data_IF_127051158322
#
_entry.id   IF_127051158322
#
_cell.length_a   1.000
_cell.length_b   1.000
_cell.length_c   1.000
_cell.angle_alpha   90.00
_cell.angle_beta   90.00
_cell.angle_gamma   90.00
#
_symmetry.space_group_name_H-M   'P 1'
#
loop_
_entity.id
_entity.type
_entity.pdbx_description
1 polymer ?
#
# COMPACT_ATOMS: atom_id res chain seq x y z
N UNK A 1 43.96 -0.16 47.84
CA UNK A 1 45.24 -0.91 47.99
C UNK A 1 44.80 -2.03 47.45
N UNK A 2 45.22 -2.64 45.82
CA UNK A 2 44.62 -3.94 45.81
C UNK A 2 45.93 -4.57 46.31
N UNK A 3 45.41 -5.77 46.75
CA UNK A 3 46.86 -6.40 47.50
C UNK A 3 46.53 -7.92 46.46
N UNK A 4 47.65 -8.87 45.87
CA UNK A 4 47.58 -10.18 45.13
C UNK A 4 47.10 -11.03 46.26
N UNK A 5 46.18 -11.84 46.10
CA UNK A 5 45.77 -12.96 46.93
C UNK A 5 46.06 -14.45 46.49
N UNK A 6 47.33 -14.64 46.78
CA UNK A 6 48.42 -15.62 46.17
C UNK A 6 47.96 -16.62 46.10
N UNK A 7 46.87 -17.38 47.18
CA UNK A 7 46.39 -18.42 47.14
C UNK A 7 44.89 -18.71 47.20
N UNK A 8 44.40 -17.90 46.14
CA UNK A 8 42.96 -18.13 45.42
C UNK A 8 43.49 -17.96 44.27
N UNK A 9 42.95 -18.96 43.48
CA UNK A 9 42.46 -18.77 41.88
C UNK A 9 41.46 -18.78 41.25
N UNK A 10 40.95 -18.11 40.73
CA UNK A 10 40.00 -17.92 39.80
C UNK A 10 39.87 -19.30 38.49
N UNK A 11 38.97 -20.14 39.03
CA UNK A 11 38.49 -21.02 38.16
C UNK A 11 37.57 -20.59 37.22
N UNK A 12 37.80 -20.12 36.07
CA UNK A 12 36.88 -20.11 34.83
C UNK A 12 37.26 -21.52 33.78
N UNK A 13 35.72 -21.35 32.96
CA UNK A 13 35.60 -22.40 32.01
C UNK A 13 35.62 -21.02 30.88
N UNK A 14 36.74 -21.53 29.91
CA UNK A 14 36.68 -20.53 28.80
C UNK A 14 36.17 -21.94 27.61
N UNK A 15 34.82 -21.33 27.06
CA UNK A 15 34.31 -22.38 25.73
C UNK A 15 34.79 -21.43 24.56
N UNK A 16 35.36 -21.92 23.37
CA UNK A 16 35.46 -21.36 22.13
C UNK A 16 34.13 -21.93 21.45
N UNK A 17 33.57 -21.49 20.60
CA UNK A 17 32.89 -21.85 19.36
C UNK A 17 34.13 -21.81 18.39
N UNK A 18 33.14 -22.82 17.39
CA UNK A 18 33.53 -23.59 16.17
C UNK A 18 32.57 -23.24 15.25
N UNK A 19 32.91 -22.42 14.05
CA UNK A 19 31.69 -22.53 12.80
C UNK A 19 31.88 -23.33 11.91
N UNK A 20 31.14 -24.33 11.58
CA UNK A 20 30.96 -25.11 10.21
C UNK A 20 30.69 -24.10 9.25
N UNK A 21 31.82 -24.03 8.16
CA UNK A 21 32.46 -23.32 7.09
C UNK A 21 30.66 -23.84 5.69
N UNK A 22 29.59 -24.18 6.08
CA UNK A 22 28.25 -24.39 5.15
C UNK A 22 27.11 -22.74 5.44
N UNK A 23 26.65 -23.13 4.61
CA UNK A 23 25.34 -22.57 4.54
C UNK A 23 24.62 -22.38 5.41
N UNK A 24 23.92 -21.62 6.93
CA UNK A 24 23.26 -21.70 7.54
C UNK A 24 22.17 -20.40 7.10
N UNK A 25 20.69 -21.56 7.68
CA UNK A 25 19.36 -20.73 6.89
C UNK A 25 18.45 -20.12 8.24
N UNK A 26 17.89 -19.72 8.02
CA UNK A 26 16.93 -19.07 9.27
C UNK A 26 16.11 -18.29 8.23
N UNK A 27 14.40 -18.73 8.28
CA UNK A 27 13.34 -18.59 7.83
C UNK A 27 12.12 -18.28 9.12
N UNK A 28 12.05 -16.59 8.25
CA UNK A 28 10.93 -15.51 9.08
C UNK A 28 9.59 -15.75 8.38
N UNK A 29 8.95 -16.37 9.41
CA UNK A 29 7.32 -16.04 8.22
C UNK A 29 6.15 -14.84 9.49
N UNK A 30 5.63 -14.46 8.68
CA UNK A 30 4.86 -13.42 9.49
C UNK A 30 3.50 -13.89 9.63
N UNK A 31 2.51 -13.84 10.29
CA UNK A 31 1.04 -14.81 10.37
C UNK A 31 0.28 -14.00 9.65
N UNK A 32 -0.75 -14.88 8.85
CA UNK A 32 -1.64 -14.76 7.42
C UNK A 32 -2.50 -13.89 8.53
N UNK A 33 -2.51 -12.59 7.31
CA UNK A 33 -3.93 -11.86 7.86
C UNK A 33 -5.08 -12.73 6.95
N UNK A 34 -5.66 -13.43 8.04
CA UNK A 34 -6.61 -13.85 7.45
C UNK A 34 -8.39 -13.44 7.67
N UNK A 35 -9.53 -14.25 7.77
CA UNK A 35 -10.50 -13.91 7.18
C UNK A 35 -11.26 -13.30 8.20
N UNK A 36 -11.53 -11.88 8.07
CA UNK A 36 -11.87 -11.32 8.91
C UNK A 36 -13.63 -11.00 9.33
N UNK A 37 -13.88 -11.07 10.11
CA UNK A 37 -15.37 -11.12 10.18
C UNK A 37 -15.73 -9.42 10.14
N UNK A 38 -16.99 -9.36 9.59
CA UNK A 38 -17.58 -8.41 9.54
C UNK A 38 -18.65 -7.76 10.38
N UNK A 39 -18.93 -6.39 10.33
CA UNK A 39 -20.53 -6.10 11.17
C UNK A 39 -21.46 -6.64 11.34
N UNK A 40 -22.01 -7.23 12.42
CA UNK A 40 -23.39 -7.33 11.93
C UNK A 40 -24.31 -6.61 10.42
N UNK A 41 -24.93 -7.67 9.82
CA UNK A 41 -25.77 -6.92 9.02
C UNK A 41 -24.23 -5.91 7.81
N UNK A 42 -23.39 -6.82 7.44
CA UNK A 42 -22.47 -5.77 6.66
C UNK A 42 -22.64 -6.23 5.14
N UNK A 43 -24.35 -7.02 4.95
CA UNK A 43 -23.96 -7.05 3.62
C UNK A 43 -25.78 -6.30 3.47
N UNK A 44 -25.91 -5.92 2.07
CA UNK A 44 -26.96 -4.86 1.81
C UNK A 44 -27.71 -5.09 0.20
N UNK A 45 -28.56 -5.66 0.00
CA UNK A 45 -29.43 -5.74 -0.64
C UNK A 45 -30.20 -4.62 -1.72
N UNK A 46 -30.29 -4.38 -2.92
CA UNK A 46 -31.01 -3.41 -3.25
C UNK A 46 -32.49 -4.51 -3.85
N UNK A 47 -33.78 -3.87 -3.91
CA UNK A 47 -34.44 -4.74 -4.69
C UNK A 47 -34.88 -4.72 -6.00
N UNK A 48 -34.89 -5.91 -6.77
CA UNK A 48 -34.57 -6.04 -8.19
C UNK A 48 -33.77 -5.93 -8.37
N UNK A 49 -32.20 -6.21 -7.43
CA UNK A 49 -30.87 -6.87 -7.93
C UNK A 49 -30.07 -7.65 -7.36
N UNK A 50 -29.30 -8.30 -8.23
CA UNK A 50 -28.42 -9.45 -7.86
C UNK A 50 -27.41 -8.57 -7.23
N UNK A 51 -26.95 -7.67 -7.00
CA UNK A 51 -25.63 -6.59 -6.39
C UNK A 51 -26.06 -6.77 -4.96
N UNK A 52 -24.98 -7.15 -4.46
CA UNK A 52 -24.95 -6.52 -2.65
C UNK A 52 -23.85 -5.70 -2.57
N UNK A 53 -23.90 -4.78 -1.66
CA UNK A 53 -23.19 -4.26 -1.30
C UNK A 53 -22.34 -4.36 0.22
N UNK A 54 -20.81 -4.94 0.15
CA UNK A 54 -20.35 -5.55 1.46
C UNK A 54 -19.59 -4.35 2.13
N UNK A 55 -19.90 -3.73 3.19
CA UNK A 55 -19.39 -3.40 4.35
C UNK A 55 -17.79 -3.86 4.94
N UNK A 56 -17.15 -3.58 4.38
CA UNK A 56 -15.61 -3.92 5.02
C UNK A 56 -14.64 -2.89 4.96
N UNK A 57 -14.89 -2.47 6.08
CA UNK A 57 -13.36 -1.01 6.50
C UNK A 57 -12.51 -1.80 6.27
N UNK A 58 -11.37 -0.50 5.42
CA UNK A 58 -10.16 -0.73 5.65
C UNK A 58 -9.90 -2.36 4.95
N UNK A 59 -10.41 -2.25 4.26
CA UNK A 59 -10.32 -3.92 3.25
C UNK A 59 -8.87 -4.00 2.14
N UNK A 60 -8.72 -2.35 2.21
CA UNK A 60 -7.23 -2.40 1.23
C UNK A 60 -7.50 -2.24 -0.35
N UNK A 61 -8.72 -3.34 -0.63
CA UNK A 61 -8.48 -3.26 -2.32
C UNK A 61 -8.96 -2.11 -3.19
N UNK A 62 -8.16 -1.88 -4.55
CA UNK A 62 -8.62 -0.94 -5.23
C UNK A 62 -8.96 -1.79 -6.69
N UNK A 63 -9.92 -1.29 -7.42
CA UNK A 63 -10.10 -1.37 -8.61
C UNK A 63 -10.85 -3.43 -9.03
N UNK A 64 -11.03 -3.58 -10.01
CA UNK A 64 -12.02 -4.37 -9.74
C UNK A 64 -11.47 -6.30 -9.79
N UNK A 65 -9.61 -6.02 -10.19
CA UNK A 65 -8.99 -7.25 -9.95
C UNK A 65 -9.08 -8.43 -8.63
N UNK A 66 -9.41 -8.18 -7.99
CA UNK A 66 -9.50 -8.67 -6.22
C UNK A 66 -10.46 -9.67 -6.22
N UNK A 67 -10.18 -10.80 -6.17
CA UNK A 67 -11.24 -12.07 -5.45
C UNK A 67 -11.44 -12.18 -3.83
N UNK A 68 -12.38 -12.27 -3.51
CA UNK A 68 -12.94 -12.23 -2.70
C UNK A 68 -13.63 -13.33 -1.64
N UNK A 69 -13.60 -13.91 -0.43
CA UNK A 69 -14.62 -15.24 -0.78
C UNK A 69 -15.47 -14.42 0.63
N UNK A 70 -17.08 -14.59 0.78
CA UNK A 70 -17.54 -14.01 1.38
C UNK A 70 -18.25 -15.44 2.27
N UNK A 71 -18.17 -15.50 4.02
CA UNK A 71 -18.85 -16.66 4.29
C UNK A 71 -19.42 -16.29 5.77
N UNK A 72 -20.01 -17.48 6.42
CA UNK A 72 -20.81 -17.11 7.26
C UNK A 72 -22.34 -16.30 6.77
N UNK A 73 -22.72 -16.41 6.24
CA UNK A 73 -24.46 -16.16 5.73
C UNK A 73 -24.85 -16.94 6.64
N UNK A 74 -25.98 -16.47 7.51
CA UNK A 74 -26.70 -17.89 7.90
C UNK A 74 -27.69 -18.53 6.62
N UNK A 75 -27.84 -19.81 6.89
CA UNK A 75 -28.79 -20.61 6.62
C UNK A 75 -30.31 -19.90 6.62
N UNK A 76 -30.71 -19.95 5.02
CA UNK A 76 -32.12 -19.27 4.47
C UNK A 76 -32.25 -18.26 4.05
N UNK A 77 -33.29 -17.61 3.23
CA UNK A 77 -33.40 -16.45 2.33
C UNK A 77 -33.39 -15.48 2.99
N UNK A 78 -32.66 -14.05 2.47
CA UNK A 78 -32.17 -13.39 2.77
C UNK A 78 -32.99 -12.19 1.70
N UNK A 79 -33.68 -11.25 2.30
CA UNK A 79 -34.38 -10.90 1.20
C UNK A 79 -34.31 -11.45 -0.54
N UNK A 80 -34.76 -12.80 -0.66
CA UNK A 80 -35.08 -13.01 -1.47
C UNK A 80 -33.88 -14.15 -2.34
N UNK A 81 -32.72 -13.76 -1.66
CA UNK A 81 -31.37 -14.38 -2.12
C UNK A 81 -31.78 -15.75 -1.29
N UNK A 82 -31.31 -17.23 -1.42
CA UNK A 82 -30.98 -17.83 -0.63
C UNK A 82 -29.29 -17.31 -0.26
N UNK A 83 -28.70 -18.16 0.61
CA UNK A 83 -27.75 -17.84 1.77
C UNK A 83 -26.30 -18.65 0.61
N UNK A 84 -26.83 -19.97 0.01
CA UNK A 84 -25.68 -20.49 -0.63
C UNK A 84 -25.18 -19.86 -1.84
N UNK A 85 -25.92 -19.08 -2.26
CA UNK A 85 -25.88 -18.00 -3.32
C UNK A 85 -24.85 -16.71 -3.23
N UNK A 86 -24.73 -16.27 -1.76
CA UNK A 86 -24.09 -14.96 -0.88
C UNK A 86 -22.74 -15.48 -0.80
N UNK A 87 -22.63 -16.83 0.20
CA UNK A 87 -21.69 -17.64 0.37
C UNK A 87 -20.37 -18.18 -0.80
N UNK A 88 -19.53 -17.65 -1.12
CA UNK A 88 -18.83 -18.04 -2.11
C UNK A 88 -17.49 -16.71 -2.15
N UNK A 89 -16.57 -17.33 -3.56
CA UNK A 89 -15.37 -17.03 -3.87
C UNK A 89 -16.05 -15.90 -4.88
N UNK A 90 -15.71 -14.76 -4.96
CA UNK A 90 -16.57 -14.04 -5.88
C UNK A 90 -15.17 -13.27 -6.54
N UNK A 91 -14.48 -13.43 -8.21
CA UNK A 91 -13.63 -13.22 -8.85
C UNK A 91 -13.67 -11.96 -9.28
N UNK A 92 -15.41 -11.52 -9.34
CA UNK A 92 -15.04 -10.01 -10.12
C UNK A 92 -15.61 -9.47 -8.93
N UNK A 93 -15.50 -7.96 -8.36
CA UNK A 93 -15.92 -6.65 -7.33
C UNK A 93 -15.82 -5.71 -8.52
N UNK A 94 -17.02 -4.51 -8.44
CA UNK A 94 -17.36 -3.83 -8.44
C UNK A 94 -17.46 -2.22 -7.57
N UNK A 95 -17.73 -0.74 -7.73
CA UNK A 95 -17.85 -0.33 -7.17
C UNK A 95 -17.15 -0.08 -5.97
N UNK A 96 -15.44 -0.47 -6.06
CA UNK A 96 -15.04 -0.46 -4.97
C UNK A 96 -14.42 1.11 -4.73
N UNK A 97 -14.64 1.33 -2.53
CA UNK A 97 -14.92 2.45 -1.84
C UNK A 97 -13.71 2.19 -1.26
N UNK A 98 -13.14 2.88 0.15
CA UNK A 98 -12.07 2.69 0.85
C UNK A 98 -13.03 1.59 1.98
N UNK A 99 -14.03 1.90 2.14
CA UNK A 99 -15.02 0.85 3.42
C UNK A 99 -15.88 -0.25 2.78
N UNK A 100 -15.86 -0.25 1.28
CA UNK A 100 -17.18 -1.04 1.01
C UNK A 100 -16.75 -1.62 -0.57
N UNK A 101 -17.15 -2.72 -0.80
CA UNK A 101 -17.28 -3.01 -2.42
C UNK A 101 -18.75 -3.87 -3.07
N UNK A 102 -18.79 -4.03 -4.39
CA UNK A 102 -20.08 -4.95 -4.71
C UNK A 102 -19.71 -6.19 -5.43
N UNK A 103 -19.94 -7.07 -4.64
CA UNK A 103 -20.42 -8.61 -5.25
C UNK A 103 -21.60 -8.64 -6.07
N UNK A 104 -21.61 -9.74 -6.90
CA UNK A 104 -22.75 -9.94 -7.63
C UNK A 104 -23.24 -11.57 -7.43
N UNK A 105 -24.06 -11.62 -6.52
CA UNK A 105 -25.00 -12.97 -6.12
C UNK A 105 -24.71 -14.06 -7.57
N UNK A 106 -24.65 -15.64 -7.13
CA UNK A 106 -24.52 -16.33 -8.05
C UNK A 106 -26.24 -16.97 -8.15
N UNK A 107 -27.33 -16.47 -7.71
CA UNK A 107 -28.57 -16.22 -7.60
C UNK A 107 -29.15 -16.39 -8.84
N UNK A 108 -29.94 -17.24 -8.81
CA UNK A 108 -30.80 -16.68 -10.58
C UNK A 108 -31.94 -15.87 -10.60
N UNK A 109 -32.46 -15.40 -9.49
CA UNK A 109 -33.07 -14.45 -9.27
C UNK A 109 -32.55 -13.80 -8.01
N UNK A 110 -33.42 -12.05 -8.94
CA UNK A 110 -32.95 -10.67 -8.05
C UNK A 110 -33.55 -10.75 -6.60
N UNK A 111 -32.89 -10.07 -5.92
CA UNK A 111 -33.60 -9.42 -4.48
C UNK A 111 -34.83 -8.79 -4.49
N UNK A 112 -35.52 -9.62 -3.36
CA UNK A 112 -36.96 -9.03 -3.53
C UNK A 112 -37.29 -8.14 -2.39
N UNK A 113 -35.99 -7.24 -1.90
CA UNK A 113 -36.35 -6.50 -0.92
C UNK A 113 -34.82 -5.40 -0.32
N UNK A 114 -35.09 -4.71 -0.53
CA UNK A 114 -34.00 -3.13 -0.30
C UNK A 114 -33.68 -3.31 1.36
N UNK A 115 -32.40 -3.74 1.93
CA UNK A 115 -31.86 -4.03 3.20
C UNK A 115 -30.71 -4.18 3.78
N UNK A 116 -30.35 -4.57 5.11
CA UNK A 116 -28.72 -5.00 5.80
C UNK A 116 -29.54 -6.70 6.02
N UNK A 117 -28.32 -7.29 5.59
CA UNK A 117 -28.51 -8.56 5.78
C UNK A 117 -27.12 -9.06 6.06
N UNK A 118 -27.05 -10.48 6.44
CA UNK A 118 -26.11 -11.48 6.70
C UNK A 118 -25.63 -11.91 7.87
N UNK A 119 -26.50 -10.89 9.06
CA UNK A 119 -25.90 -11.69 11.07
C UNK A 119 -24.75 -11.15 11.43
N UNK A 120 -24.43 -11.52 11.88
CA UNK A 120 -23.15 -11.52 13.00
C UNK A 120 -21.93 -12.53 12.52
N UNK A 121 -22.10 -13.63 12.00
CA UNK A 121 -21.06 -14.54 11.63
C UNK A 121 -20.33 -14.17 10.23
N UNK A 122 -20.63 -13.50 9.47
CA UNK A 122 -20.49 -12.76 8.25
C UNK A 122 -19.13 -12.78 7.71
N UNK A 123 -18.14 -13.08 7.20
CA UNK A 123 -16.82 -13.07 7.18
C UNK A 123 -16.17 -12.93 5.85
N UNK A 124 -15.14 -11.80 5.61
CA UNK A 124 -14.82 -11.81 3.97
C UNK A 124 -13.29 -12.07 4.47
N UNK A 125 -12.75 -12.77 3.18
CA UNK A 125 -11.67 -13.32 3.09
C UNK A 125 -10.87 -12.73 1.39
N UNK A 126 -9.73 -12.13 2.00
CA UNK A 126 -9.04 -12.22 0.32
C UNK A 126 -8.13 -12.42 -0.53
N UNK A 127 -7.71 -12.87 -1.33
CA UNK A 127 -6.58 -13.27 -1.92
C UNK A 127 -5.39 -12.58 -2.14
N UNK A 128 -5.26 -10.82 -1.78
CA UNK A 128 -4.12 -10.64 -2.13
C UNK A 128 -4.38 -9.16 -0.94
N UNK A 129 -3.62 -9.19 0.07
CA UNK A 129 -3.31 -7.95 0.78
C UNK A 129 -2.69 -7.35 1.16
N UNK A 130 -1.20 -7.16 0.35
CA UNK A 130 0.06 -6.49 -0.20
C UNK A 130 0.04 -6.66 -1.69
N UNK A 131 0.38 -5.27 -2.06
CA UNK A 131 1.64 -5.21 -3.03
C UNK A 131 2.90 -5.49 -3.33
N UNK A 132 3.46 -4.48 -1.89
CA UNK A 132 4.37 -4.14 -1.46
C UNK A 132 4.61 -5.09 -0.40
N UNK A 133 6.02 -4.80 -0.07
CA UNK A 133 7.04 -5.25 1.01
C UNK A 133 8.06 -4.74 1.34
N UNK A 134 8.35 -4.35 2.35
CA UNK A 134 8.78 -3.43 2.66
C UNK A 134 9.96 -3.86 3.77
N UNK A 135 11.26 -4.44 4.26
CA UNK A 135 12.12 -5.11 5.16
C UNK A 135 12.46 -3.97 6.15
N UNK A 136 12.54 -3.96 6.90
CA UNK A 136 13.17 -2.38 7.69
C UNK A 136 13.53 -2.81 9.42
N UNK A 137 14.74 -2.38 9.67
CA UNK A 137 15.10 -2.38 10.60
C UNK A 137 15.79 -3.93 11.16
N UNK A 138 16.27 -4.78 10.32
CA UNK A 138 16.68 -5.82 10.62
C UNK A 138 18.07 -5.36 11.21
N UNK A 139 18.69 -5.54 12.54
CA UNK A 139 19.86 -5.39 13.10
C UNK A 139 20.77 -6.88 12.91
N UNK A 140 21.62 -6.48 12.06
CA UNK A 140 23.00 -7.86 11.69
C UNK A 140 24.52 -6.99 11.98
N UNK A 141 24.74 -8.08 12.16
CA UNK A 141 26.42 -7.83 12.61
C UNK A 141 27.12 -8.94 11.57
N UNK A 142 27.84 -8.82 10.52
CA UNK A 142 28.70 -9.18 9.97
C UNK A 142 29.79 -8.81 10.13
N UNK A 143 30.74 -9.56 10.39
CA UNK A 143 31.69 -9.54 10.66
C UNK A 143 33.02 -9.54 9.31
N UNK A 144 34.68 -9.67 9.30
CA UNK A 144 35.19 -9.70 7.50
C UNK A 144 35.10 -11.09 7.96
N UNK A 145 35.14 -11.71 6.86
CA UNK A 145 34.62 -13.35 6.30
C UNK A 145 33.35 -14.19 6.39
N UNK A 146 32.29 -12.69 7.17
CA UNK A 146 31.25 -13.54 7.02
C UNK A 146 30.07 -12.79 6.38
N UNK A 147 29.47 -13.68 5.85
CA UNK A 147 27.99 -12.63 4.84
C UNK A 147 26.42 -13.05 5.16
N UNK A 148 25.71 -12.64 4.90
CA UNK A 148 24.37 -12.76 4.84
C UNK A 148 23.32 -12.18 3.71
N UNK A 149 22.87 -13.35 3.14
CA UNK A 149 22.22 -13.05 1.99
C UNK A 149 20.36 -13.11 2.17
N UNK A 150 19.94 -12.13 1.72
CA UNK A 150 18.49 -12.02 2.13
C UNK A 150 17.30 -12.48 1.03
N UNK A 151 16.41 -13.13 0.76
CA UNK A 151 15.78 -13.24 0.57
C UNK A 151 14.12 -13.54 0.41
N UNK A 152 13.20 -13.51 -0.26
CA UNK A 152 11.58 -13.07 0.21
C UNK A 152 10.99 -13.82 -0.70
N UNK A 153 10.11 -15.19 -0.33
CA UNK A 153 8.85 -15.61 -1.19
C UNK A 153 7.49 -14.88 -0.56
N UNK A 154 6.57 -14.84 -1.49
CA UNK A 154 5.24 -14.33 -1.06
C UNK A 154 4.46 -15.99 -1.25
N UNK A 155 3.31 -16.06 -0.40
CA UNK A 155 2.44 -17.09 0.02
C UNK A 155 0.79 -16.70 -0.66
N UNK A 156 -0.30 -17.42 -0.81
CA UNK A 156 -1.48 -17.46 -1.08
C UNK A 156 -2.11 -17.35 0.10
N UNK A 157 -1.52 -17.34 1.31
CA UNK A 157 -1.71 -17.62 3.03
C UNK A 157 -1.03 -18.60 3.93
N UNK A 158 -0.82 -18.59 5.02
CA UNK A 158 -0.51 -19.68 5.73
C UNK A 158 -1.51 -20.31 5.87
N UNK A 159 -1.21 -21.52 5.55
CA UNK A 159 -2.58 -23.06 6.33
C UNK A 159 -1.47 -23.97 7.29
N UNK A 160 -2.31 -23.75 7.87
CA UNK A 160 -1.76 -25.00 9.48
C UNK A 160 -1.69 -26.12 8.58
N UNK A 161 -2.64 -26.70 7.38
CA UNK A 161 -2.45 -28.08 6.94
C UNK A 161 -1.38 -28.04 5.99
N UNK A 162 -0.64 -27.09 5.62
CA UNK A 162 0.35 -27.30 4.28
C UNK A 162 -0.11 -27.11 3.16
N UNK A 163 -1.39 -26.55 2.59
CA UNK A 163 -1.71 -26.34 1.53
C UNK A 163 -1.66 -25.35 0.72
N UNK A 164 -1.05 -24.24 1.58
CA UNK A 164 -0.63 -23.28 0.85
C UNK A 164 0.40 -22.80 -0.07
N UNK A 165 -0.02 -22.50 -1.42
CA UNK A 165 0.70 -22.00 -2.20
C UNK A 165 1.88 -21.04 -2.17
N UNK A 166 3.10 -21.26 -2.57
CA UNK A 166 4.41 -20.29 -2.32
C UNK A 166 4.65 -19.94 -4.09
N UNK A 167 4.33 -18.51 -3.91
CA UNK A 167 5.14 -17.78 -5.22
C UNK A 167 6.59 -17.19 -4.73
N UNK A 168 7.53 -17.90 -5.86
CA UNK A 168 8.71 -17.81 -5.51
C UNK A 168 8.98 -16.48 -6.63
N UNK A 169 9.20 -15.36 -6.30
CA UNK A 169 9.45 -14.22 -7.26
C UNK A 169 11.10 -14.89 -7.74
N UNK A 170 11.15 -14.58 -8.85
CA UNK A 170 11.88 -14.98 -10.14
C UNK A 170 13.36 -15.00 -9.47
N UNK A 171 13.96 -16.09 -10.24
CA UNK A 171 16.02 -16.24 -9.50
C UNK A 171 16.55 -15.12 -9.53
N UNK A 172 16.62 -13.84 -10.16
CA UNK A 172 17.36 -13.10 -9.34
C UNK A 172 16.58 -12.03 -8.15
N UNK A 173 15.14 -12.08 -8.57
CA UNK A 173 14.34 -10.88 -7.75
C UNK A 173 14.22 -11.64 -6.45
N UNK A 174 14.90 -13.22 -5.91
CA UNK A 174 14.56 -13.76 -4.27
C UNK A 174 15.87 -12.96 -3.86
N UNK A 175 16.53 -12.10 -4.41
CA UNK A 175 17.63 -11.87 -3.16
C UNK A 175 16.98 -10.46 -3.41
N UNK A 176 16.91 -9.99 -2.01
CA UNK A 176 16.76 -8.76 -1.35
C UNK A 176 18.18 -8.06 -1.90
N UNK A 177 18.26 -7.10 -2.74
CA UNK A 177 19.63 -6.19 -3.29
C UNK A 177 19.36 -5.20 -2.02
N UNK A 178 20.64 -4.75 -1.43
CA UNK A 178 21.39 -4.01 -0.47
C UNK A 178 20.50 -3.96 0.62
N UNK A 179 20.97 -4.95 1.63
CA UNK A 179 21.34 -4.77 2.85
C UNK A 179 22.67 -4.17 3.27
N UNK A 180 23.05 -3.45 3.45
CA UNK A 180 24.40 -2.65 3.94
C UNK A 180 25.34 -3.83 4.50
N UNK A 181 25.91 -4.39 4.26
CA UNK A 181 26.66 -5.29 5.27
C UNK A 181 27.99 -5.21 5.92
N UNK A 182 28.45 -3.46 5.64
CA UNK A 182 29.54 -2.92 6.32
C UNK A 182 29.34 -3.17 7.91
N UNK A 183 30.01 -4.08 8.60
CA UNK A 183 30.18 -4.26 9.97
C UNK A 183 28.67 -4.45 10.77
N UNK A 184 28.67 -3.02 11.53
CA UNK A 184 27.25 -2.91 12.44
C UNK A 184 26.22 -2.13 11.83
N UNK A 185 25.09 -3.22 11.09
CA UNK A 185 24.31 -2.05 10.30
C UNK A 185 23.38 -1.78 10.66
N UNK A 186 22.49 -0.95 10.76
CA UNK A 186 20.85 -0.79 10.76
C UNK A 186 21.05 -0.49 9.47
N UNK A 187 20.25 -1.84 8.97
CA UNK A 187 19.97 -1.43 7.45
C UNK A 187 18.51 -0.42 7.34
N UNK A 188 18.91 0.29 6.30
CA UNK A 188 17.63 1.10 5.94
C UNK A 188 16.70 0.31 5.20
N UNK A 189 15.37 0.73 5.49
CA UNK A 189 13.89 -0.02 4.90
C UNK A 189 14.26 -0.47 3.16
N UNK A 190 13.90 -1.10 3.19
CA UNK A 190 14.40 -1.98 1.43
C UNK A 190 13.02 -2.67 1.02
N UNK A 191 12.68 -1.94 -0.33
CA UNK A 191 11.46 -2.64 -0.74
C UNK A 191 11.58 -3.55 -1.15
N UNK A 192 10.84 -4.92 -1.42
CA UNK A 192 11.84 -6.07 -1.47
C UNK A 192 11.30 -6.39 -2.55
N UNK A 193 9.67 -5.98 -2.82
CA UNK A 193 8.73 -6.57 -3.74
C UNK A 193 7.74 -5.45 -4.29
N UNK A 194 8.06 -5.68 -6.05
CA UNK A 194 7.70 -4.56 -6.86
C UNK A 194 7.53 -4.81 -8.64
N UNK A 195 7.06 -4.39 -9.02
CA UNK A 195 7.11 -4.33 -10.79
C UNK A 195 8.87 -3.72 -11.06
N UNK A 196 9.17 -3.29 -9.73
CA UNK A 196 10.83 -2.40 -10.07
C UNK A 196 11.77 -3.43 -9.42
N UNK A 197 11.91 -4.58 -8.61
CA UNK A 197 12.47 -5.17 -8.04
C UNK A 197 13.50 -5.86 -9.38
N UNK A 198 14.87 -6.30 -9.40
CA UNK A 198 15.60 -6.79 -10.50
C UNK A 198 15.22 -6.68 -11.40
N UNK A 199 13.96 -7.82 -11.83
CA UNK A 199 12.99 -8.34 -12.55
C UNK A 199 12.08 -7.92 -13.26
N UNK A 200 11.60 -6.24 -12.80
CA UNK A 200 10.09 -6.18 -12.99
C UNK A 200 9.45 -6.69 -12.51
N UNK A 201 9.15 -7.58 -11.35
CA UNK A 201 8.10 -8.50 -11.42
C UNK A 201 7.32 -7.90 -10.21
N UNK A 202 5.62 -7.81 -10.35
CA UNK A 202 4.81 -7.64 -9.13
C UNK A 202 4.61 -8.65 -8.43
N UNK A 203 4.67 -8.74 -6.73
CA UNK A 203 4.39 -9.52 -5.74
C UNK A 203 2.77 -10.30 -6.15
N UNK A 204 3.28 -11.94 -6.85
CA UNK A 204 2.10 -12.81 -6.70
C UNK A 204 1.71 -13.10 -4.93
N UNK A 205 0.39 -13.67 -5.13
CA UNK A 205 -0.01 -13.91 -4.25
C UNK A 205 -0.49 -13.24 -2.49
N UNK A 206 0.12 -12.25 -2.47
CA UNK A 206 0.83 -11.70 -1.58
C UNK A 206 -0.40 -11.49 -0.30
N UNK A 207 0.13 -12.85 0.51
CA UNK A 207 -1.51 -12.72 1.88
C UNK A 207 -0.20 -13.06 2.87
N UNK A 208 0.49 -13.77 2.39
CA UNK A 208 1.62 -13.80 3.37
C UNK A 208 3.24 -14.06 2.80
N UNK A 209 4.65 -13.47 3.67
CA UNK A 209 5.63 -13.98 3.02
C UNK A 209 6.45 -15.06 4.39
N UNK A 210 7.88 -15.23 3.49
CA UNK A 210 8.80 -15.46 4.05
C UNK A 210 10.08 -14.89 4.32
N UNK A 211 10.91 -14.58 4.66
CA UNK A 211 12.04 -13.57 4.95
C UNK A 211 12.73 -14.95 4.71
N UNK A 212 13.87 -15.27 4.08
CA UNK A 212 15.02 -16.37 4.13
C UNK A 212 16.19 -15.72 4.13
N UNK A 213 16.96 -16.57 5.24
CA UNK A 213 18.49 -15.24 5.83
C UNK A 213 19.13 -16.35 5.38
N UNK A 214 20.14 -16.34 4.44
CA UNK A 214 21.97 -17.35 4.27
C UNK A 214 22.61 -17.12 5.15
N UNK A 215 23.07 -17.05 5.69
CA UNK A 215 24.11 -17.13 6.84
C UNK A 215 25.82 -17.49 6.11
N UNK A 216 26.54 -17.10 5.74
CA UNK A 216 27.54 -17.81 5.62
C UNK A 216 29.11 -17.27 6.14
N UNK A 217 30.24 -18.26 6.68
CA UNK A 217 31.65 -17.66 6.78
C UNK A 217 32.61 -18.73 6.30
N UNK A 218 33.45 -18.08 5.84
CA UNK A 218 34.76 -18.74 5.46
C UNK A 218 35.89 -18.53 6.50
N UNK A 219 35.67 -18.12 7.56
CA UNK A 219 36.54 -18.46 8.83
C UNK A 219 35.35 -19.17 10.02
N UNK A 220 36.12 -20.26 10.44
CA UNK A 220 35.72 -21.02 11.52
C UNK A 220 35.50 -20.41 12.55
N UNK A 221 36.23 -19.23 12.86
CA UNK A 221 36.20 -18.46 14.66
C UNK A 221 34.96 -17.31 14.46
N UNK A 222 34.19 -17.04 13.13
CA UNK A 222 33.55 -15.58 13.15
C UNK A 222 32.13 -16.34 12.20
N UNK A 223 31.23 -15.77 12.76
CA UNK A 223 30.11 -16.05 12.41
C UNK A 223 29.45 -14.88 12.25
N UNK A 224 28.72 -14.37 10.97
CA UNK A 224 27.13 -13.77 11.18
C UNK A 224 26.35 -13.52 12.49
N UNK A 225 25.71 -12.39 12.69
CA UNK A 225 24.88 -12.47 13.73
C UNK A 225 23.67 -11.63 13.47
N UNK A 226 22.50 -12.35 13.81
CA UNK A 226 21.31 -11.90 13.46
C UNK A 226 20.12 -11.64 14.68
N UNK A 227 19.61 -10.14 14.89
CA UNK A 227 19.07 -9.76 15.67
C UNK A 227 17.43 -10.41 15.67
N UNK A 228 16.80 -11.06 16.07
CA UNK A 228 15.54 -11.80 15.78
C UNK A 228 14.17 -11.18 16.42
N UNK A 229 14.98 -9.97 17.79
CA UNK A 229 14.01 -9.87 18.32
C UNK A 229 13.93 -8.03 17.60
N UNK A 230 14.23 -7.89 16.73
CA UNK A 230 14.60 -6.32 16.02
C UNK A 230 14.37 -6.83 14.62
N UNK A 231 13.50 -6.78 14.56
CA UNK A 231 13.12 -6.89 12.86
C UNK A 231 11.64 -5.99 12.44
N UNK A 232 11.38 -5.83 11.69
CA UNK A 232 10.12 -5.36 10.79
C UNK A 232 9.82 -5.67 9.78
N UNK A 233 9.20 -5.40 9.24
CA UNK A 233 8.40 -5.75 7.96
C UNK A 233 7.21 -5.01 7.81
N UNK A 234 6.20 -3.80 6.58
CA UNK A 234 5.74 -3.02 6.22
C UNK A 234 5.13 -3.48 5.63
N UNK A 235 3.86 -4.05 5.04
CA UNK A 235 3.40 -4.67 4.05
C UNK A 235 2.38 -3.21 2.93
N UNK A 236 2.28 -3.08 2.25
CA UNK A 236 2.11 -1.96 1.72
C UNK A 236 0.79 -2.34 0.46
N UNK A 237 -0.36 -2.13 0.63
CA UNK A 237 -1.12 -2.17 -0.71
C UNK A 237 -1.15 -0.55 -1.41
N UNK A 238 -1.00 -0.71 -2.65
CA UNK A 238 -1.48 0.29 -3.40
C UNK A 238 -2.96 0.74 -3.66
N UNK A 239 -3.48 1.86 -3.59
CA UNK A 239 -3.64 2.92 -3.55
C UNK A 239 -4.14 3.67 -4.48
N UNK A 240 -3.07 3.65 -6.06
CA UNK A 240 -2.95 4.47 -6.85
C UNK A 240 -3.55 4.03 -8.10
N UNK A 241 -4.48 4.99 -8.62
CA UNK A 241 -4.84 5.00 -9.85
C UNK A 241 -4.33 4.86 -10.97
N UNK A 242 -4.15 3.83 -11.93
CA UNK A 242 -3.66 4.34 -13.12
C UNK A 242 -3.79 5.97 -13.94
N UNK A 243 -2.51 6.43 -14.40
CA UNK A 243 -3.07 7.58 -15.87
C UNK A 243 -3.46 7.58 -16.68
N UNK A 244 -3.54 5.81 -17.35
CA UNK A 244 -3.86 5.62 -18.08
C UNK A 244 -4.51 4.60 -18.01
N UNK A 245 -6.25 4.24 -19.47
CA UNK A 245 -7.37 3.78 -19.27
C UNK A 245 -6.70 2.12 -19.40
N UNK A 246 -5.69 2.07 -20.16
CA UNK A 246 -4.68 0.70 -20.60
C UNK A 246 -4.03 -0.15 -19.66
N UNK A 247 -3.73 0.59 -18.63
CA UNK A 247 -3.23 0.39 -17.56
C UNK A 247 -3.80 -0.30 -16.09
N UNK A 248 -3.20 -1.29 -15.57
CA UNK A 248 -3.67 -1.45 -14.22
C UNK A 248 -2.53 -0.72 -12.85
N UNK A 249 -3.00 -0.90 -11.74
CA UNK A 249 -4.46 -0.36 -11.03
C UNK A 249 -4.92 0.08 -11.99
N UNK A 250 -6.48 0.12 -11.35
CA UNK A 250 -7.69 0.43 -12.45
C UNK A 250 -7.82 2.07 -13.04
N UNK A 251 -7.94 2.47 -13.90
CA UNK A 251 -7.89 4.24 -14.15
C UNK A 251 -9.50 4.85 -13.79
N UNK A 252 -9.18 5.65 -13.45
CA UNK A 252 -10.23 6.57 -13.24
C UNK A 252 -9.92 7.86 -13.57
N UNK A 253 -10.73 8.30 -14.36
CA UNK A 253 -11.20 9.94 -14.99
C UNK A 253 -11.69 10.98 -14.27
N UNK A 254 -10.69 11.30 -13.74
CA UNK A 254 -10.44 12.97 -12.67
C UNK A 254 -10.54 13.90 -13.32
N UNK A 255 -10.16 14.44 -14.42
CA UNK A 255 -9.92 15.36 -15.27
C UNK A 255 -12.11 16.05 -15.13
N UNK A 256 -12.72 15.14 -15.35
CA UNK A 256 -13.79 15.97 -14.97
C UNK A 256 -14.01 16.74 -13.49
N UNK A 257 -14.41 17.99 -13.81
CA UNK A 257 -14.10 19.35 -12.77
C UNK A 257 -15.67 18.76 -11.73
N UNK A 258 -16.06 17.61 -11.76
CA UNK A 258 -17.58 16.86 -10.86
C UNK A 258 -17.18 16.00 -9.47
N UNK A 259 -16.09 16.42 -8.75
CA UNK A 259 -16.09 15.84 -7.43
C UNK A 259 -14.67 14.81 -7.92
N UNK A 260 -14.35 13.52 -6.98
CA UNK A 260 -13.42 12.58 -7.50
C UNK A 260 -13.59 11.23 -7.49
N UNK A 261 -12.97 10.33 -8.49
CA UNK A 261 -13.22 9.08 -7.76
C UNK A 261 -11.83 7.76 -7.66
N UNK A 262 -10.57 8.92 -7.88
CA UNK A 262 -9.40 8.27 -7.35
C UNK A 262 -8.86 7.83 -5.89
N UNK A 263 -8.74 6.93 -5.78
CA UNK A 263 -7.91 6.48 -4.41
C UNK A 263 -7.14 7.31 -3.29
N UNK A 264 -6.72 7.89 -4.05
CA UNK A 264 -5.21 8.40 -3.50
C UNK A 264 -5.75 9.94 -3.74
N UNK A 265 -6.21 10.55 -2.97
CA UNK A 265 -6.48 12.26 -2.81
C UNK A 265 -6.00 13.00 -1.84
N UNK A 266 -5.86 14.20 -2.03
CA UNK A 266 -5.42 15.06 -0.78
C UNK A 266 -6.22 16.24 -0.91
N UNK A 267 -7.21 16.61 -0.47
CA UNK A 267 -7.87 17.83 -0.41
C UNK A 267 -7.59 18.50 1.00
N UNK A 268 -7.04 20.20 0.63
CA UNK A 268 -7.30 21.25 2.05
C UNK A 268 -7.95 21.50 2.34
N UNK A 269 -8.05 22.33 3.83
CA UNK A 269 -9.51 22.65 4.03
C UNK A 269 -9.44 24.02 3.23
N UNK A 270 -10.94 24.46 3.47
CA UNK A 270 -11.15 25.89 2.74
C UNK A 270 -10.22 26.56 3.19
N UNK A 271 -9.52 27.29 2.48
CA UNK A 271 -8.75 28.77 2.91
C UNK A 271 -9.08 30.16 2.85
N UNK A 272 -9.70 31.19 3.57
CA UNK A 272 -10.07 32.53 3.65
C UNK A 272 -9.64 33.13 3.57
N UNK A 273 -9.33 34.33 2.65
CA UNK A 273 -9.44 35.24 2.76
C UNK A 273 -9.78 36.61 2.79
N UNK A 274 -8.55 37.50 3.38
CA UNK A 274 -8.78 38.75 4.09
C UNK A 274 -9.28 39.81 2.40
N UNK A 275 -8.81 39.59 1.27
CA UNK A 275 -9.41 40.58 0.23
C UNK A 275 -10.04 39.11 -1.13
N UNK A 276 -10.55 40.59 -1.90
CA UNK A 276 -10.97 39.47 -3.00
C UNK A 276 -9.69 39.24 -4.52
N UNK A 277 -9.48 38.03 -4.74
CA UNK A 277 -8.58 37.85 -5.45
C UNK A 277 -9.38 37.50 -6.80
N UNK A 278 -8.38 37.07 -7.86
CA UNK A 278 -8.77 36.75 -9.04
C UNK A 278 -7.54 35.67 -10.36
N UNK A 279 -6.86 35.33 -9.09
CA UNK A 279 -5.59 34.27 -9.83
C UNK A 279 -4.77 33.45 -8.41
N UNK A 280 -4.88 32.11 -8.85
CA UNK A 280 -4.21 31.30 -8.39
C UNK A 280 -2.81 30.70 -8.81
N UNK A 281 -1.70 31.25 -8.13
CA UNK A 281 -0.41 30.46 -8.31
C UNK A 281 0.24 29.18 -7.29
N UNK A 282 0.07 28.36 -7.93
CA UNK A 282 0.28 27.20 -6.52
C UNK A 282 1.67 26.44 -6.93
N UNK A 283 2.97 25.90 -5.87
CA UNK A 283 3.92 25.55 -6.13
C UNK A 283 3.69 24.10 -5.14
N UNK A 284 4.07 23.20 -5.95
CA UNK A 284 4.43 21.96 -5.47
C UNK A 284 5.55 21.07 -5.40
N UNK A 285 6.36 21.24 -4.22
CA UNK A 285 7.74 20.60 -4.54
C UNK A 285 7.51 18.96 -4.26
N UNK A 286 7.62 17.85 -5.27
CA UNK A 286 7.77 16.70 -5.19
C UNK A 286 8.64 15.99 -6.20
N UNK A 287 8.87 14.68 -5.79
CA UNK A 287 9.16 13.49 -7.13
C UNK A 287 7.89 12.84 -8.03
N UNK A 288 7.96 13.66 -8.63
CA UNK A 288 7.14 12.62 -9.92
C UNK A 288 7.55 12.49 -10.98
N UNK A 289 7.95 10.75 -10.86
CA UNK A 289 8.20 10.24 -11.87
C UNK A 289 7.34 10.05 -12.75
N UNK A 290 8.02 9.10 -14.35
CA UNK A 290 7.73 9.32 -15.36
C UNK A 290 6.95 8.02 -15.46
N UNK A 291 6.42 7.23 -14.23
CA UNK A 291 5.39 6.46 -13.54
C UNK A 291 4.59 6.53 -12.85
N UNK A 292 4.48 7.61 -12.69
CA UNK A 292 3.32 8.79 -11.70
C UNK A 292 2.92 9.75 -12.14
N UNK A 293 2.02 10.63 -11.70
CA UNK A 293 0.93 11.69 -12.04
C UNK A 293 0.97 11.90 -10.74
N UNK A 294 0.52 13.56 -10.80
CA UNK A 294 -0.27 14.21 -9.77
C UNK A 294 -0.89 15.90 -10.97
N UNK A 295 -2.19 15.51 -10.61
CA UNK A 295 -3.08 16.40 -10.83
C UNK A 295 -3.26 17.32 -10.07
N UNK A 296 -3.56 18.18 -10.74
CA UNK A 296 -3.98 19.94 -9.21
C UNK A 296 -5.29 20.25 -9.72
N UNK A 297 -6.54 20.50 -9.05
CA UNK A 297 -7.29 21.19 -9.38
C UNK A 297 -7.83 21.97 -7.98
N UNK A 298 -8.49 23.04 -8.12
CA UNK A 298 -8.81 24.25 -7.32
C UNK A 298 -10.91 24.07 -7.60
N UNK A 299 -11.09 24.60 -6.47
CA UNK A 299 -12.17 25.66 -6.84
C UNK A 299 -12.33 26.53 -5.28
N UNK A 300 -13.49 27.55 -6.42
CA UNK A 300 -12.90 28.98 -5.51
C UNK A 300 -15.02 29.53 -5.48
N UNK A 301 -14.79 30.36 -4.09
CA UNK A 301 -16.25 30.78 -3.42
C UNK A 301 -15.84 32.22 -3.62
N UNK A 302 -16.91 32.97 -3.09
CA UNK A 302 -17.12 34.39 -2.68
C UNK A 302 -18.01 34.18 -1.11
N UNK A 303 -18.34 33.00 -1.31
CA UNK A 303 -18.98 32.26 0.42
C UNK A 303 -18.23 30.83 0.58
N UNK A 304 -17.38 31.12 1.74
CA UNK A 304 -16.82 29.91 2.52
C UNK A 304 -17.35 28.75 2.23
N UNK A 305 -18.40 28.92 3.09
CA UNK A 305 -19.67 27.82 3.37
C UNK A 305 -20.04 26.95 1.80
N UNK A 306 -20.02 27.27 1.20
CA UNK A 306 -20.23 26.33 0.35
C UNK A 306 -19.49 25.95 -0.85
N UNK A 307 -17.96 26.15 -0.31
CA UNK A 307 -17.32 25.48 -1.47
C UNK A 307 -17.60 23.77 -1.59
N UNK A 308 -17.95 22.93 -0.69
CA UNK A 308 -18.22 21.84 -0.70
C UNK A 308 -19.07 21.95 -1.78
N UNK A 309 -19.90 22.22 -2.31
CA UNK A 309 -21.36 22.16 -3.16
C UNK A 309 -20.55 22.50 -4.90
N UNK A 310 -19.33 23.14 -4.64
CA UNK A 310 -18.82 23.57 -5.91
C UNK A 310 -17.87 22.72 -6.73
N UNK A 311 -18.21 22.61 -8.10
CA UNK A 311 -17.17 21.89 -9.23
C UNK A 311 -15.72 22.22 -8.82
N UNK A 312 -14.78 20.70 -9.09
CA UNK A 312 -13.08 21.05 -8.98
C UNK A 312 -12.99 21.31 -10.38
N UNK A 313 -12.14 22.59 -10.95
CA UNK A 313 -11.25 23.30 -11.97
C UNK A 313 -9.79 23.00 -11.78
N UNK A 314 -9.96 22.25 -13.06
CA UNK A 314 -8.10 21.55 -12.92
C UNK A 314 -7.16 22.90 -13.67
N UNK A 315 -5.60 23.04 -12.79
CA UNK A 315 -4.95 23.85 -13.16
C UNK A 315 -4.30 23.71 -14.58
N UNK A 316 -3.93 24.60 -14.61
CA UNK A 316 -3.25 24.33 -16.39
C UNK A 316 -3.97 23.58 -17.38
N UNK A 317 -5.18 23.79 -17.37
CA UNK A 317 -6.42 22.81 -18.38
C UNK A 317 -6.37 21.86 -18.30
N UNK A 318 -5.98 20.41 -17.78
CA UNK A 318 -5.91 19.06 -17.69
C UNK A 318 -5.71 19.05 -15.83
N UNK A 319 -5.01 19.61 -15.39
CA UNK A 319 -4.76 19.75 -13.96
C UNK A 319 -2.97 19.13 -13.83
N UNK A 320 -2.40 18.87 -15.19
CA UNK A 320 -0.61 18.42 -15.25
C UNK A 320 0.01 19.54 -14.63
N UNK A 321 1.34 18.96 -13.98
CA UNK A 321 2.35 20.56 -14.13
C UNK A 321 3.07 20.99 -15.20
N UNK A 322 3.45 22.32 -14.74
CA UNK A 322 3.79 23.06 -16.32
C UNK A 322 5.74 22.69 -16.24
N UNK A 323 5.92 21.64 -16.00
CA UNK A 323 7.10 21.35 -16.43
C UNK A 323 7.63 19.67 -16.35
N UNK A 324 9.02 19.26 -16.87
CA UNK A 324 8.85 17.56 -17.43
C UNK A 324 9.36 17.60 -15.55
N UNK A 325 8.48 16.07 -16.03
CA UNK A 325 8.88 14.99 -14.50
C UNK A 325 10.45 14.21 -14.30
N UNK A 326 10.82 13.74 -13.41
CA UNK A 326 11.87 13.17 -13.24
C UNK A 326 12.08 12.05 -13.91
N UNK A 327 13.30 10.93 -14.49
CA UNK A 327 13.06 9.74 -14.72
C UNK A 327 12.94 8.81 -13.72
N UNK A 328 12.10 7.77 -14.42
CA UNK A 328 11.73 6.28 -13.05
C UNK A 328 12.66 6.33 -12.09
N UNK A 329 13.77 5.55 -12.46
CA UNK A 329 14.34 5.62 -11.36
C UNK A 329 14.80 6.33 -10.41
N UNK A 330 14.61 7.69 -10.44
CA UNK A 330 15.49 8.90 -9.84
C UNK A 330 14.34 8.77 -8.34
N UNK A 331 14.65 8.56 -7.62
CA UNK A 331 14.26 8.82 -5.95
C UNK A 331 14.41 9.65 -5.37
N UNK A 332 15.50 10.28 -5.66
CA UNK A 332 16.07 11.67 -4.97
C UNK A 332 15.68 12.67 -5.32
N UNK A 333 15.62 13.20 -6.62
CA UNK A 333 15.15 14.46 -7.17
C UNK A 333 13.54 14.91 -6.96
N UNK A 334 13.97 15.82 -6.14
CA UNK A 334 12.80 16.64 -6.29
C UNK A 334 12.62 17.66 -6.64
N UNK A 335 11.62 18.20 -7.82
CA UNK A 335 11.35 19.39 -8.76
C UNK A 335 10.45 20.32 -7.86
N UNK A 336 10.59 21.46 -8.25
CA UNK A 336 9.12 22.64 -8.10
C UNK A 336 8.34 22.56 -8.86
N UNK A 337 6.72 22.37 -8.89
CA UNK A 337 6.02 22.82 -10.24
C UNK A 337 5.47 23.53 -9.57
N UNK A 338 4.82 24.16 -11.06
CA UNK A 338 3.94 25.17 -11.23
C UNK A 338 2.76 24.76 -11.59
N UNK A 339 1.34 25.34 -11.27
CA UNK A 339 0.03 25.32 -11.01
C UNK A 339 -0.65 26.81 -11.52
N UNK A 340 -0.83 27.34 -12.34
CA UNK A 340 -1.91 28.74 -12.24
C UNK A 340 -2.83 28.53 -12.76
N UNK A 341 -4.29 29.64 -12.38
CA UNK A 341 -5.25 29.17 -12.87
C UNK A 341 -5.49 31.86 -12.72
N UNK A 342 -5.29 31.77 -14.01
CA UNK A 342 -5.94 33.01 -14.03
C UNK A 342 -7.04 33.57 -14.59
N UNK A 343 -7.68 34.52 -14.94
CA UNK A 343 -8.78 35.27 -14.83
C UNK A 343 -10.40 34.09 -13.76
N UNK A 344 -10.05 34.48 -12.91
CA UNK A 344 -11.10 33.71 -12.35
C UNK A 344 -11.56 34.66 -11.70
N UNK A 345 -12.97 34.49 -11.70
CA UNK A 345 -13.85 35.76 -10.96
C UNK A 345 -13.34 35.47 -9.85
N UNK A 346 -13.96 37.16 -8.86
CA UNK A 346 -13.54 37.68 -7.53
C UNK A 346 -13.73 36.36 -6.74
N UNK A 347 -12.86 35.96 -5.45
CA UNK A 347 -13.19 34.80 -4.80
C UNK A 347 -12.78 35.49 -3.47
N UNK A 348 -12.61 34.98 -2.62
CA UNK A 348 -12.23 35.49 -0.98
C UNK A 348 -12.42 33.94 -0.18
N UNK A 349 -12.55 32.94 -0.90
CA UNK A 349 -12.00 31.21 -0.71
C UNK A 349 -12.05 30.26 -1.09
N UNK A 350 -10.96 29.64 -1.30
CA UNK A 350 -10.33 28.64 -2.44
C UNK A 350 -10.41 27.03 -1.54
N UNK A 351 -10.18 26.31 -2.30
CA UNK A 351 -9.85 24.88 -1.92
C UNK A 351 -8.77 24.03 -2.63
N UNK A 352 -7.97 23.73 -2.52
CA UNK A 352 -7.20 22.60 -3.44
C UNK A 352 -7.34 21.32 -3.17
N UNK A 353 -7.45 20.35 -4.52
CA UNK A 353 -7.31 18.93 -4.26
C UNK A 353 -5.94 18.68 -5.28
N UNK A 354 -5.25 17.75 -4.84
CA UNK A 354 -4.14 16.87 -5.56
C UNK A 354 -4.55 15.15 -5.34
N UNK A 355 -4.60 14.89 -6.74
CA UNK A 355 -5.10 13.44 -7.65
C UNK A 355 -3.32 12.89 -7.36
N UNK A 356 -3.72 11.85 -7.10
CA UNK A 356 -2.09 11.13 -7.41
C UNK A 356 -2.40 9.94 -8.08
N UNK A 357 -1.54 9.53 -9.09
CA UNK A 357 -1.84 8.24 -9.69
C UNK A 357 -0.57 7.36 -10.08
N UNK A 358 -0.19 6.48 -10.63
CA UNK A 358 0.94 5.92 -10.78
C UNK A 358 0.54 4.35 -11.32
N UNK A 359 1.27 3.80 -12.15
CA UNK A 359 1.51 3.13 -13.10
C UNK A 359 2.48 1.43 -12.05
N UNK A 360 3.03 1.80 -11.58
CA UNK A 360 4.05 1.32 -10.40
C UNK A 360 3.97 1.11 -9.10
N UNK A 361 3.61 0.55 -8.16
CA UNK A 361 3.18 0.67 -7.16
C UNK A 361 4.29 0.79 -5.86
N UNK A 362 5.38 0.44 -6.37
CA UNK A 362 6.60 0.88 -5.74
C UNK A 362 7.31 2.26 -5.67
N UNK A 363 6.97 3.08 -7.01
CA UNK A 363 7.08 4.39 -7.07
C UNK A 363 5.92 5.29 -7.35
N UNK A 364 5.27 5.52 -6.02
CA UNK A 364 4.28 6.17 -5.67
C UNK A 364 5.11 8.09 -6.12
N UNK A 365 4.41 9.14 -6.66
CA UNK A 365 4.67 10.68 -6.54
C UNK A 365 5.07 10.65 -4.77
N UNK A 366 6.09 11.40 -4.50
CA UNK A 366 6.44 12.19 -3.06
C UNK A 366 6.09 13.73 -3.09
N UNK A 367 5.39 13.97 -2.31
CA UNK A 367 5.15 15.41 -2.38
C UNK A 367 5.64 15.79 -0.91
N UNK A 368 6.49 16.93 -0.91
CA UNK A 368 7.13 17.40 0.03
C UNK A 368 6.56 18.78 0.40
N UNK A 369 6.54 19.86 -0.31
CA UNK A 369 5.85 20.90 0.15
C UNK A 369 4.51 21.74 -0.77
N UNK A 370 3.75 22.38 -0.42
CA UNK A 370 2.90 22.68 -0.71
C UNK A 370 2.31 24.05 -0.45
N UNK A 371 2.62 25.16 -1.52
CA UNK A 371 2.56 26.39 -1.10
C UNK A 371 1.50 27.31 -1.84
N UNK A 372 0.54 27.73 -1.98
CA UNK A 372 -0.43 28.53 -2.66
C UNK A 372 -0.54 29.82 -2.24
N UNK A 373 -0.26 30.86 -3.28
CA UNK A 373 -0.53 32.22 -3.56
C UNK A 373 -2.00 32.68 -4.26
N UNK A 374 -2.95 33.38 -3.98
CA UNK A 374 -4.16 33.85 -4.26
C UNK A 374 -3.62 35.14 -4.42
N UNK A 375 -3.73 35.73 -5.99
CA UNK A 375 -3.33 37.06 -6.09
C UNK A 375 -4.73 38.13 -6.76
N UNK A 376 -4.60 39.39 -5.86
CA UNK A 376 -5.56 40.31 -6.52
C UNK A 376 -5.17 40.66 -7.57
N UNK A 377 -5.49 40.54 -8.77
CA UNK A 377 -4.91 41.29 -10.00
C UNK A 377 -5.87 42.69 -10.47
#
# INVERSE_FOLDING_TARGET
TWSAEQNEDMKFKLRRAEFSQVTGTVTLTNDTLGTRTLKNNALRTTNGSKVIRVFHPNHGMHGTSNNVTIAGVPSGSHNGLAHDKINGTYTAISNVTLDSYDITSTSSSNATATGDIGGAAVTATQNRLFDVLNLGGIQTVTLPDTNIDYFVRTTSGKSIHGSETEFTLTTAANKVAVINNDNIAFTAPQMVASEINETNESISGGKSFYTILELTTTNTKLSPVLDTQRMSAFTIQNRLNSPSSSNTPSFVDDTANTGTSSAAVYCTKPILLENNSKALDIRLTANIRSTSEVEMYFRVSTDGDKLDELSWTPFNSDGSPDSSIVPAEDDTTFKEYKYTASDINDFTSFQLKVVMKGTISSYPPVLRDLRGIALAV
#
